data_IF_366649346465
#
_entry.id   IF_366649346465
#
_cell.length_a   1.000
_cell.length_b   1.000
_cell.length_c   1.000
_cell.angle_alpha   90.00
_cell.angle_beta   90.00
_cell.angle_gamma   90.00
#
_symmetry.space_group_name_H-M   'P 1'
#
loop_
_entity.id
_entity.type
_entity.pdbx_description
1 polymer ?
#
# COMPACT_ATOMS: atom_id res chain seq x y z
N UNK A 1 7.73 -3.62 8.60
CA UNK A 1 7.50 -3.13 7.10
C UNK A 1 8.25 -2.52 6.58
N UNK A 2 8.64 -2.58 5.29
CA UNK A 2 9.92 -1.81 4.77
C UNK A 2 9.18 -0.98 3.44
N UNK A 3 9.19 0.16 3.01
CA UNK A 3 9.01 0.89 2.15
C UNK A 3 9.85 1.83 1.07
N UNK A 4 9.32 1.16 -0.26
CA UNK A 4 10.97 2.00 -1.49
C UNK A 4 9.98 2.78 -2.00
N UNK A 5 10.15 3.62 -2.62
CA UNK A 5 9.63 4.67 -3.82
C UNK A 5 10.97 3.97 -5.43
N UNK A 6 10.01 3.78 -6.29
CA UNK A 6 11.08 3.61 -7.64
C UNK A 6 10.60 4.58 -8.38
N UNK A 7 11.74 5.50 -9.11
CA UNK A 7 11.54 6.40 -10.22
C UNK A 7 11.51 5.50 -11.71
N UNK A 8 9.94 5.28 -12.31
CA UNK A 8 10.13 4.94 -13.57
C UNK A 8 10.72 5.88 -14.81
N UNK A 9 11.13 6.84 -14.56
CA UNK A 9 11.41 8.57 -15.14
C UNK A 9 10.65 8.77 -16.63
N UNK A 10 9.20 8.59 -15.86
CA UNK A 10 7.94 8.36 -16.77
C UNK A 10 7.44 9.56 -16.03
N UNK A 11 7.37 10.07 -14.80
CA UNK A 11 6.50 10.85 -14.19
C UNK A 11 5.91 10.40 -12.99
N UNK A 12 5.98 8.47 -13.68
CA UNK A 12 5.02 7.63 -12.78
C UNK A 12 6.02 7.21 -11.73
N UNK A 13 5.55 6.91 -10.51
CA UNK A 13 6.45 5.74 -9.54
C UNK A 13 5.91 4.79 -8.84
N UNK A 14 6.54 3.76 -8.63
CA UNK A 14 6.08 2.65 -8.32
C UNK A 14 6.40 2.80 -6.46
N UNK A 15 5.34 2.31 -5.79
CA UNK A 15 5.74 2.23 -4.05
C UNK A 15 6.07 0.64 -4.11
N UNK A 16 6.91 0.43 -3.54
CA UNK A 16 7.06 -1.34 -3.04
C UNK A 16 7.30 -1.46 -1.52
N UNK A 17 6.23 -2.22 -0.88
CA UNK A 17 5.93 -2.50 0.59
C UNK A 17 6.50 -3.66 0.95
N UNK A 18 7.29 -4.04 0.96
CA UNK A 18 7.97 -5.20 2.22
C UNK A 18 6.84 -5.46 3.38
N UNK A 19 6.11 -6.60 3.51
CA UNK A 19 5.51 -6.81 5.12
C UNK A 19 5.88 -8.24 5.73
N UNK A 20 5.83 -8.39 7.05
CA UNK A 20 6.32 -9.31 7.82
C UNK A 20 4.84 -9.81 7.61
N UNK A 21 4.53 -11.18 8.88
CA UNK A 21 3.68 -12.13 9.20
C UNK A 21 2.77 -10.76 9.63
N UNK A 22 2.94 -10.50 11.18
CA UNK A 22 2.77 -9.39 11.66
C UNK A 22 1.90 -7.87 11.22
N UNK A 23 2.45 -7.44 10.13
CA UNK A 23 1.81 -6.29 9.29
C UNK A 23 0.94 -6.92 8.19
N UNK A 24 1.08 -8.05 8.14
CA UNK A 24 -0.15 -8.57 6.61
C UNK A 24 -1.21 -8.87 7.68
N UNK A 25 -1.15 -9.26 8.67
CA UNK A 25 -2.29 -9.07 9.66
C UNK A 25 -2.74 -7.96 10.23
N UNK A 26 -2.29 -7.16 10.68
CA UNK A 26 -2.51 -5.76 10.88
C UNK A 26 -3.05 -5.30 9.27
N UNK A 27 -2.88 -5.34 8.51
CA UNK A 27 -3.44 -4.65 7.11
C UNK A 27 -4.67 -5.41 6.94
N UNK A 28 -4.50 -6.54 7.01
CA UNK A 28 -5.98 -7.53 6.57
C UNK A 28 -6.79 -7.04 7.71
N UNK A 29 -6.79 -6.81 9.09
CA UNK A 29 -7.49 -5.91 9.91
C UNK A 29 -8.05 -4.34 9.54
N UNK A 30 -7.21 -3.93 9.03
CA UNK A 30 -7.06 -2.41 9.04
C UNK A 30 -8.51 -2.55 7.38
N UNK A 31 -7.93 -3.53 6.23
CA UNK A 31 -9.20 -3.84 5.19
C UNK A 31 -10.40 -4.21 5.49
N UNK A 32 -10.11 -4.94 6.41
CA UNK A 32 -11.58 -5.36 6.81
C UNK A 32 -12.89 -4.10 7.18
N UNK A 33 -11.94 -3.28 8.45
CA UNK A 33 -12.87 -2.46 8.99
C UNK A 33 -13.01 -1.52 7.96
N UNK A 34 -12.04 -0.66 6.88
CA UNK A 34 -12.34 0.15 5.74
C UNK A 34 -13.62 -0.44 4.70
N UNK A 35 -13.68 -1.25 4.47
CA UNK A 35 -15.11 -2.53 4.15
C UNK A 35 -15.92 -1.73 4.69
N UNK A 36 -16.19 -2.14 6.11
CA UNK A 36 -17.40 -2.08 7.18
C UNK A 36 -17.57 -0.09 7.45
N UNK A 37 -16.87 0.18 7.53
CA UNK A 37 -16.67 1.67 7.86
C UNK A 37 -16.75 3.02 7.02
N UNK A 38 -16.24 2.36 5.75
CA UNK A 38 -16.27 3.31 4.54
C UNK A 38 -15.47 4.33 5.02
N UNK A 39 -14.17 4.34 5.60
CA UNK A 39 -13.32 5.43 6.19
C UNK A 39 -12.19 5.45 5.04
N UNK A 40 -11.06 5.65 6.42
CA UNK A 40 -9.69 5.69 5.30
C UNK A 40 -8.75 5.01 6.89
N UNK A 41 -7.59 4.75 6.28
CA UNK A 41 -6.78 4.07 7.09
C UNK A 41 -5.20 4.62 6.84
N UNK A 42 -4.08 5.08 7.89
CA UNK A 42 -2.99 5.39 7.46
C UNK A 42 -1.71 4.33 7.65
N UNK A 43 -0.88 3.87 6.80
CA UNK A 43 0.67 3.58 7.04
C UNK A 43 1.54 4.54 7.11
N UNK A 44 1.91 4.87 8.53
CA UNK A 44 2.88 5.97 9.19
C UNK A 44 4.12 5.14 9.40
N UNK A 45 5.31 6.57 9.01
CA UNK A 45 6.47 5.85 9.68
C UNK A 45 6.32 7.21 10.78
N UNK A 46 7.52 6.93 11.83
CA UNK A 46 7.81 7.68 13.10
C UNK A 46 9.46 7.88 12.41
N UNK A 47 10.27 7.34 11.30
CA UNK A 47 11.26 7.53 11.14
C UNK A 47 12.14 8.98 10.70
N UNK A 48 12.96 9.54 11.69
CA UNK A 48 13.53 10.79 11.52
C UNK A 48 15.24 10.23 11.02
N UNK A 49 15.43 10.48 9.40
CA UNK A 49 16.67 10.15 8.99
C UNK A 49 16.18 10.94 7.48
N UNK A 50 17.19 10.29 6.36
CA UNK A 50 17.70 10.99 4.76
C UNK A 50 15.56 10.76 4.63
N UNK A 51 15.27 11.40 4.01
CA UNK A 51 13.92 11.26 3.14
C UNK A 51 13.66 9.69 2.74
N UNK A 52 12.11 9.81 2.33
CA UNK A 52 11.22 8.71 2.11
C UNK A 52 10.03 8.98 1.72
N UNK A 53 8.97 7.34 1.97
CA UNK A 53 7.60 7.20 2.49
C UNK A 53 7.52 7.80 3.91
N UNK A 54 6.76 8.71 3.81
CA UNK A 54 6.12 9.02 5.36
C UNK A 54 4.80 8.57 5.72
N UNK A 55 4.14 8.42 4.60
CA UNK A 55 2.57 8.59 4.52
C UNK A 55 1.86 7.78 4.05
N UNK A 56 1.36 6.47 3.84
CA UNK A 56 0.12 5.52 2.41
C UNK A 56 -0.96 5.96 3.11
N UNK A 57 -1.60 6.69 2.67
CA UNK A 57 -2.59 6.76 2.65
C UNK A 57 -4.10 5.69 1.78
N UNK A 58 -4.72 4.89 2.78
CA UNK A 58 -5.64 4.28 2.11
C UNK A 58 -7.24 4.77 2.49
N UNK A 59 -8.15 4.62 1.20
CA UNK A 59 -9.03 5.77 1.75
C UNK A 59 -10.49 4.64 0.84
N UNK A 60 -11.74 4.61 0.89
CA UNK A 60 -12.84 3.91 0.75
C UNK A 60 -13.03 4.99 -0.71
N UNK A 61 -12.76 4.82 -1.96
CA UNK A 61 -13.20 5.42 -3.26
C UNK A 61 -14.64 5.38 -3.48
N UNK A 62 -15.50 6.03 -4.26
CA UNK A 62 -16.97 6.00 -4.33
C UNK A 62 -16.49 5.96 -5.70
N UNK A 63 -17.74 5.24 -6.54
CA UNK A 63 -17.88 5.44 -8.04
C UNK A 63 -17.78 6.29 -9.08
N UNK A 64 -17.73 7.36 -8.48
CA UNK A 64 -17.95 8.64 -9.12
C UNK A 64 -16.46 8.68 -10.18
N UNK A 65 -15.52 8.50 -9.56
CA UNK A 65 -14.02 8.33 -10.21
C UNK A 65 -13.36 7.30 -10.84
N UNK A 66 -13.29 7.70 -12.26
CA UNK A 66 -12.51 6.19 -12.53
C UNK A 66 -11.50 6.31 -11.69
N UNK A 67 -10.82 4.53 -11.78
CA UNK A 67 -10.11 3.88 -11.13
C UNK A 67 -8.52 4.27 -11.98
N UNK A 68 -7.47 4.31 -11.71
CA UNK A 68 -6.23 4.56 -12.43
C UNK A 68 -5.06 3.29 -12.01
N UNK A 69 -5.72 2.52 -11.22
CA UNK A 69 -4.76 1.21 -10.97
C UNK A 69 -5.80 0.11 -11.07
N UNK A 70 -5.34 -0.67 -11.00
CA UNK A 70 -5.72 -2.51 -10.60
C UNK A 70 -5.16 -2.99 -9.43
N UNK A 71 -6.08 -4.15 -9.05
CA UNK A 71 -5.35 -5.02 -7.91
C UNK A 71 -5.31 -7.03 -8.57
N UNK A 72 -3.98 -6.73 -8.72
CA UNK A 72 -3.57 -8.68 -9.26
C UNK A 72 -2.92 -8.77 -7.96
N UNK A 73 -3.64 -10.50 -7.75
CA UNK A 73 -2.45 -11.32 -7.06
C UNK A 73 -1.96 -12.11 -8.14
N UNK A 74 -0.48 -11.73 -7.97
CA UNK A 74 0.56 -12.60 -8.83
C UNK A 74 1.19 -13.87 -7.96
N UNK A 75 1.24 -15.06 -8.55
CA UNK A 75 1.57 -15.61 -7.88
C UNK A 75 3.28 -16.19 -9.00
N UNK A 76 4.19 -15.75 -7.94
CA UNK A 76 5.83 -16.11 -8.59
C UNK A 76 5.69 -17.64 -8.62
N UNK A 77 5.95 -18.79 -9.78
CA UNK A 77 6.41 -19.71 -9.86
C UNK A 77 7.94 -19.78 -8.65
N UNK A 78 7.41 -20.99 -7.99
CA UNK A 78 8.61 -21.16 -7.41
C UNK A 78 9.87 -21.57 -8.33
N UNK A 79 10.96 -20.96 -8.52
CA UNK A 79 12.18 -20.98 -9.28
C UNK A 79 12.24 -22.55 -8.56
N UNK A 80 12.46 -23.49 -9.29
CA UNK A 80 12.77 -24.97 -9.14
C UNK A 80 14.17 -25.44 -9.29
#
# INVERSE_FOLDING_TARGET
MLVEIEDFQTGWYGIKIGLKTEDIESLIAALNQLKIQKTHFHIRSDFAGDGGVGDVGVYFHENEIESNMEIEASVEPKRI
#
